data_IF_653136243287
#
_entry.id   IF_653136243287
#
_cell.length_a   1.000
_cell.length_b   1.000
_cell.length_c   1.000
_cell.angle_alpha   90.00
_cell.angle_beta   90.00
_cell.angle_gamma   90.00
#
_symmetry.space_group_name_H-M   'P 1'
#
loop_
_entity.id
_entity.type
_entity.pdbx_description
1 polymer ?
#
# COMPACT_ATOMS: atom_id res chain seq x y z
N UNK A 1 -0.17 1.47 13.15
CA UNK A 1 -0.07 1.04 11.88
C UNK A 1 1.44 1.08 11.93
N UNK A 2 2.13 0.37 11.86
CA UNK A 2 3.57 -0.09 11.63
C UNK A 2 4.36 0.29 10.68
N UNK A 3 3.79 -0.15 9.16
CA UNK A 3 4.45 0.01 8.09
C UNK A 3 3.16 0.16 7.16
N UNK A 4 3.89 0.89 5.96
CA UNK A 4 2.65 0.99 4.67
C UNK A 4 3.74 0.77 3.31
N UNK A 5 3.12 -0.22 2.75
CA UNK A 5 3.56 -0.33 1.41
C UNK A 5 2.08 -0.44 0.19
N UNK A 6 3.30 0.81 -0.82
CA UNK A 6 2.31 1.00 -1.61
C UNK A 6 2.44 0.19 -3.18
N UNK A 7 1.23 -0.71 -3.72
CA UNK A 7 1.72 -1.71 -4.73
C UNK A 7 1.09 -1.18 -5.94
N UNK A 8 1.46 -1.07 -7.15
CA UNK A 8 1.04 -0.46 -8.42
C UNK A 8 0.32 -1.87 -9.14
N UNK A 9 -0.41 -1.44 -10.22
CA UNK A 9 -1.13 -2.63 -11.12
C UNK A 9 -0.57 -3.51 -11.55
N UNK A 10 1.18 -3.29 -11.71
CA UNK A 10 2.20 -4.35 -12.09
C UNK A 10 2.89 -5.08 -10.74
N UNK A 11 2.36 -5.37 -9.24
CA UNK A 11 3.04 -5.15 -9.03
C UNK A 11 4.17 -5.06 -8.29
N UNK A 12 4.71 -3.61 -8.40
CA UNK A 12 5.80 -3.13 -7.94
C UNK A 12 5.56 -2.43 -6.99
N UNK A 13 6.30 -2.56 -5.41
CA UNK A 13 6.30 -2.07 -4.77
C UNK A 13 7.20 -0.63 -4.23
N UNK A 14 6.54 0.15 -3.08
CA UNK A 14 6.80 1.52 -3.38
C UNK A 14 6.77 2.15 -1.92
N UNK A 15 7.54 2.99 -1.52
CA UNK A 15 7.34 3.53 0.12
C UNK A 15 6.90 4.46 -0.11
N UNK A 16 6.41 5.20 -1.46
CA UNK A 16 5.46 6.13 -1.70
C UNK A 16 4.70 5.65 -2.55
N UNK A 17 3.70 6.76 -2.58
CA UNK A 17 1.79 6.06 -3.50
C UNK A 17 2.66 6.65 -5.26
N UNK A 18 1.94 5.65 -5.66
CA UNK A 18 2.37 5.74 -7.32
C UNK A 18 1.32 6.62 -7.66
N UNK A 19 1.43 7.03 -8.63
CA UNK A 19 0.68 8.00 -9.78
C UNK A 19 -0.84 6.97 -9.79
N UNK A 20 -2.08 7.39 -9.70
CA UNK A 20 -3.58 6.27 -10.21
C UNK A 20 -3.56 5.28 -9.01
N UNK A 21 -4.17 4.01 -9.39
CA UNK A 21 -4.37 3.18 -8.37
C UNK A 21 -3.31 2.34 -7.80
N UNK A 22 -3.41 2.11 -6.69
CA UNK A 22 -2.44 1.49 -5.58
C UNK A 22 -3.25 0.70 -4.74
N UNK A 23 -2.64 -0.38 -4.84
CA UNK A 23 -2.85 -1.21 -3.44
C UNK A 23 -2.42 -1.41 -2.60
N UNK A 24 -2.64 -0.53 -1.34
CA UNK A 24 -2.14 -0.32 0.24
C UNK A 24 -2.20 -1.44 1.09
N UNK A 25 -0.79 -1.66 1.88
CA UNK A 25 -0.89 -2.76 2.24
C UNK A 25 -0.15 -2.06 4.01
N UNK A 26 -1.33 -1.94 4.80
CA UNK A 26 -0.29 -1.82 5.86
C UNK A 26 -0.69 -2.73 6.63
N UNK A 27 0.83 -2.68 7.46
CA UNK A 27 1.38 -3.76 8.95
C UNK A 27 0.69 -3.17 10.07
N UNK A 28 0.03 -3.74 11.23
CA UNK A 28 -0.12 -3.39 11.87
C UNK A 28 0.63 -3.91 13.14
N UNK A 29 1.16 -3.23 14.62
CA UNK A 29 1.85 -3.49 15.58
C UNK A 29 1.47 -5.09 16.11
N UNK A 30 0.32 -5.48 15.69
CA UNK A 30 0.14 -6.87 16.10
C UNK A 30 0.39 -7.81 15.26
N UNK A 31 0.64 -7.47 13.97
CA UNK A 31 1.32 -8.73 12.74
C UNK A 31 0.06 -8.88 12.08
N UNK A 32 -1.28 -8.16 12.12
CA UNK A 32 -2.38 -8.13 11.05
C UNK A 32 -1.69 -7.16 9.72
N UNK A 33 -2.75 -7.47 8.81
CA UNK A 33 -1.99 -6.94 7.81
C UNK A 33 -3.63 -6.37 7.17
N UNK A 34 -4.01 -5.11 7.12
CA UNK A 34 -4.95 -4.40 6.27
C UNK A 34 -4.47 -4.05 5.06
N UNK A 35 -5.30 -4.53 3.82
CA UNK A 35 -5.33 -4.54 2.22
C UNK A 35 -6.22 -2.82 2.11
N UNK A 36 -5.95 -1.86 1.63
CA UNK A 36 -6.83 -1.12 0.66
C UNK A 36 -6.53 -0.70 -0.53
N UNK A 37 -7.75 -0.42 -1.27
CA UNK A 37 -7.20 0.26 -2.60
C UNK A 37 -6.93 1.97 -2.80
N UNK A 38 -6.57 2.63 -3.14
CA UNK A 38 -6.24 4.34 -2.80
C UNK A 38 -5.59 4.48 -4.26
N UNK A 39 -6.67 5.86 -4.56
CA UNK A 39 -6.16 6.65 -6.17
C UNK A 39 -5.87 7.98 -5.88
N UNK A 40 -4.66 7.97 -6.94
CA UNK A 40 -4.03 9.10 -6.72
C UNK A 40 -3.89 10.04 -7.65
N UNK A 41 -4.14 11.39 -7.91
CA UNK A 41 -4.33 11.53 -9.27
C UNK A 41 -3.05 12.70 -9.81
#
# INVERSE_FOLDING_TARGET
IVNTTYYNMQGVSSDVPFKGLNNVKHTLQDGRIVIEKQYIK
#
